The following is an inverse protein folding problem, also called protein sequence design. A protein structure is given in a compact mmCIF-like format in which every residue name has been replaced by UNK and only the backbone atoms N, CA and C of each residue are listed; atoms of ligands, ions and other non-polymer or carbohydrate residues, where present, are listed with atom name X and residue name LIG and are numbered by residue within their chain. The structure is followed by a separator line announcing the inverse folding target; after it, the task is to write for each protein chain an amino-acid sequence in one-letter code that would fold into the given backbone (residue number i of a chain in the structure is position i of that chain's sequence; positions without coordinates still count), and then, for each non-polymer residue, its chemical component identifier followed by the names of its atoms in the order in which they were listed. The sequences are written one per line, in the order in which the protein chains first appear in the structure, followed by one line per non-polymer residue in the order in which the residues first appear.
data_IF_807940931388
#
_entry.id   IF_807940931388
#
_cell.length_a   1.000
_cell.length_b   1.000
_cell.length_c   1.000
_cell.angle_alpha   90.00
_cell.angle_beta   90.00
_cell.angle_gamma   90.00
#
_symmetry.space_group_name_H-M   'P 1'
#
loop_
_entity.id
_entity.type
_entity.pdbx_description
1 polymer ?
#
# COMPACT_ATOMS: atom_id res chain seq x y z
N UNK A 1 -14.44 -10.95 4.02
CA UNK A 1 -13.93 -9.61 3.06
C UNK A 1 -14.83 -8.47 2.96
N UNK A 2 -15.28 -8.38 4.44
CA UNK A 2 -16.12 -7.07 4.33
C UNK A 2 -15.61 -5.90 4.88
N UNK A 3 -14.15 -5.99 5.53
CA UNK A 3 -13.68 -5.13 6.49
C UNK A 3 -13.10 -3.91 5.62
N UNK A 4 -13.43 -3.23 5.30
CA UNK A 4 -13.04 -1.51 4.65
C UNK A 4 -11.73 -1.23 4.92
N UNK A 5 -11.21 -1.54 6.16
CA UNK A 5 -9.99 -0.80 6.82
C UNK A 5 -9.08 -1.86 7.09
N UNK A 6 -7.46 -1.34 6.48
CA UNK A 6 -6.07 -2.22 6.70
C UNK A 6 -6.28 -2.45 8.35
N UNK A 7 -6.67 -1.15 9.25
CA UNK A 7 -6.37 -1.57 10.65
C UNK A 7 -7.15 -2.60 11.21
N UNK A 8 -8.68 -2.54 10.90
CA UNK A 8 -9.91 -3.77 11.27
C UNK A 8 -8.91 -4.96 11.16
N UNK A 9 -8.24 -5.41 10.00
CA UNK A 9 -7.69 -6.39 9.68
C UNK A 9 -6.43 -6.51 10.91
N UNK A 10 -5.94 -6.19 11.42
CA UNK A 10 -4.70 -6.33 12.12
C UNK A 10 -5.13 -8.00 12.99
N UNK A 11 -6.25 -7.65 13.75
CA UNK A 11 -6.27 -9.10 14.84
C UNK A 11 -6.35 -10.36 13.51
N UNK A 12 -7.12 -10.73 12.27
CA UNK A 12 -6.75 -11.81 11.89
C UNK A 12 -5.11 -11.94 11.42
N UNK A 13 -4.80 -10.91 10.43
CA UNK A 13 -2.96 -10.97 10.89
C UNK A 13 -2.29 -11.72 11.40
N UNK A 14 -2.42 -10.73 12.72
CA UNK A 14 -2.14 -11.40 13.92
C UNK A 14 -2.67 -13.00 14.31
N UNK A 15 -3.45 -13.35 14.23
CA UNK A 15 -3.73 -15.09 14.20
C UNK A 15 -3.08 -15.66 12.69
N UNK A 16 -3.21 -15.67 11.92
CA UNK A 16 -2.74 -16.09 10.71
C UNK A 16 -0.98 -16.53 11.28
N UNK A 17 -0.42 -15.16 11.50
CA UNK A 17 0.99 -15.12 11.62
C UNK A 17 1.33 -15.89 12.82
N UNK A 18 0.44 -15.88 13.76
CA UNK A 18 0.39 -16.85 15.25
C UNK A 18 0.85 -18.45 15.08
N UNK A 19 0.15 -18.79 14.08
CA UNK A 19 -0.29 -19.72 13.46
C UNK A 19 1.05 -20.56 12.42
N UNK A 20 2.06 -19.40 11.94
CA UNK A 20 3.43 -19.62 10.94
C UNK A 20 4.64 -19.59 11.79
N UNK A 21 4.19 -18.33 13.02
CA UNK A 21 5.97 -18.37 12.61
C UNK A 21 5.63 -18.33 14.49
N UNK A 22 6.91 -18.76 15.12
CA UNK A 22 7.46 -19.23 16.61
C UNK A 22 7.81 -18.20 17.17
N UNK A 23 8.07 -16.97 16.90
CA UNK A 23 8.74 -15.46 17.48
C UNK A 23 7.14 -14.55 17.59
N UNK A 24 6.29 -15.14 17.97
CA UNK A 24 4.99 -14.17 18.36
C UNK A 24 5.22 -13.01 19.00
N UNK A 25 5.85 -12.29 19.71
CA UNK A 25 6.23 -11.32 20.19
C UNK A 25 6.57 -10.38 18.90
N UNK A 26 7.26 -10.83 18.48
CA UNK A 26 8.39 -10.01 16.75
C UNK A 26 7.29 -9.93 16.05
N UNK A 27 6.48 -10.67 15.70
CA UNK A 27 5.11 -10.82 15.21
C UNK A 27 4.57 -9.35 14.63
N UNK A 28 3.82 -9.85 16.58
CA UNK A 28 2.97 -8.63 16.61
C UNK A 28 3.59 -7.48 16.70
N UNK A 29 4.55 -7.34 16.65
CA UNK A 29 5.46 -5.59 16.94
C UNK A 29 5.00 -5.17 15.16
N UNK A 30 5.81 -6.19 14.21
CA UNK A 30 6.00 -6.00 13.14
C UNK A 30 4.50 -6.06 11.90
N UNK A 31 3.74 -6.65 12.42
CA UNK A 31 2.21 -6.26 12.09
C UNK A 31 1.38 -4.96 12.55
N UNK A 32 1.73 -4.40 13.66
CA UNK A 32 1.46 -3.22 14.04
C UNK A 32 2.13 -2.44 13.68
N UNK A 33 3.66 -2.26 13.02
CA UNK A 33 3.93 -1.02 12.27
C UNK A 33 3.27 -1.09 10.60
N UNK A 34 3.61 -2.51 10.24
CA UNK A 34 2.97 -2.74 8.48
C UNK A 34 1.95 -2.13 8.43
N UNK A 35 0.61 -2.54 9.36
CA UNK A 35 -0.81 -2.41 8.80
C UNK A 35 -1.22 -1.01 8.93
N UNK A 36 0.12 0.05 9.75
CA UNK A 36 -0.09 1.29 9.66
C UNK A 36 0.53 2.08 8.39
N UNK A 37 1.38 1.09 7.89
CA UNK A 37 2.35 2.38 6.95
C UNK A 37 1.93 1.24 5.40
N UNK A 38 2.23 0.47 5.60
CA UNK A 38 2.51 -0.56 4.38
C UNK A 38 1.44 -0.93 3.66
N UNK A 39 1.33 -0.32 2.12
CA UNK A 39 0.56 0.21 1.31
C UNK A 39 0.85 -0.31 0.11
N UNK A 40 1.39 -1.26 -0.18
CA UNK A 40 1.86 -1.66 -1.09
C UNK A 40 0.99 -2.33 -2.57
N UNK A 41 -0.33 -2.63 -2.58
CA UNK A 41 -0.91 -2.58 -3.80
C UNK A 41 -1.84 -1.35 -3.65
N UNK A 42 -1.95 -0.15 -3.25
CA UNK A 42 -1.90 1.25 -3.60
C UNK A 42 -1.57 1.91 -4.37
N UNK A 43 0.03 1.48 -3.93
CA UNK A 43 1.51 2.02 -5.20
C UNK A 43 1.01 1.34 -6.84
N UNK A 44 0.90 0.17 -6.30
CA UNK A 44 0.82 -0.50 -7.75
C UNK A 44 -0.58 -0.38 -8.50
N UNK A 45 -1.45 -0.14 -8.21
CA UNK A 45 -2.87 0.20 -8.44
C UNK A 45 -3.07 1.75 -9.36
N UNK A 46 -2.34 2.56 -8.39
CA UNK A 46 -2.44 3.73 -9.09
C UNK A 46 -1.27 3.85 -10.02
N UNK A 47 -0.13 3.32 -9.81
CA UNK A 47 0.91 3.76 -10.84
C UNK A 47 0.61 3.00 -12.43
N UNK A 48 0.07 1.74 -12.24
CA UNK A 48 -0.39 1.29 -13.05
C UNK A 48 -1.45 1.83 -13.81
N UNK A 49 -2.73 2.70 -13.59
CA UNK A 49 -3.72 3.33 -13.47
C UNK A 49 -3.36 4.65 -14.58
N UNK A 50 -2.19 5.03 -13.80
CA UNK A 50 -1.32 6.64 -14.40
C UNK A 50 -0.83 6.31 -15.65
N UNK A 51 0.04 5.09 -15.86
CA UNK A 51 0.46 4.44 -17.09
C UNK A 51 -0.46 4.62 -18.28
N UNK A 52 -1.62 3.84 -18.05
CA UNK A 52 -2.47 3.75 -18.97
C UNK A 52 -3.23 5.26 -18.81
N UNK A 53 -3.56 5.97 -18.62
CA UNK A 53 -3.93 7.53 -18.84
C UNK A 53 -2.88 7.99 -19.62
N UNK A 54 -1.42 7.98 -19.53
CA UNK A 54 -0.25 8.29 -20.17
C UNK A 54 -0.23 7.57 -21.79
N UNK A 55 -0.81 6.87 -22.06
CA UNK A 55 -0.61 6.20 -22.81
C UNK A 55 0.74 5.28 -22.88
N UNK A 56 1.00 5.20 -21.61
CA UNK A 56 2.51 4.35 -21.92
C UNK A 56 3.83 4.85 -21.69
N UNK A 57 4.13 6.02 -22.33
CA UNK A 57 4.87 7.00 -22.44
C UNK A 57 5.74 7.51 -21.11
N UNK A 58 6.94 6.85 -21.32
CA UNK A 58 7.44 7.46 -19.81
C UNK A 58 7.95 9.18 -19.94
N UNK A 59 7.75 10.29 -19.63
CA UNK A 59 8.25 11.41 -19.85
C UNK A 59 8.99 11.56 -18.26
N UNK A 60 9.62 12.70 -18.59
CA UNK A 60 10.52 13.73 -17.12
C UNK A 60 8.71 14.01 -16.38
N UNK A 61 7.80 14.36 -16.55
CA UNK A 61 6.68 14.71 -15.88
C UNK A 61 5.67 13.25 -14.85
N UNK A 62 6.15 12.00 -15.71
CA UNK A 62 5.81 11.21 -14.66
C UNK A 62 6.90 10.19 -13.89
N UNK A 63 8.11 10.71 -14.14
CA UNK A 63 9.48 10.43 -13.11
C UNK A 63 9.40 11.37 -11.60
N UNK A 64 9.20 12.72 -12.54
CA UNK A 64 8.53 13.63 -11.23
C UNK A 64 7.49 13.28 -10.45
N UNK A 65 6.26 12.85 -11.36
CA UNK A 65 4.99 12.38 -10.28
C UNK A 65 5.53 10.89 -9.58
N UNK A 66 6.48 9.98 -10.18
CA UNK A 66 6.38 9.17 -9.40
C UNK A 66 6.89 9.14 -8.03
N UNK A 67 8.13 10.15 -7.73
CA UNK A 67 9.02 10.49 -7.22
C UNK A 67 8.16 11.18 -5.85
N UNK A 68 7.46 12.05 -6.55
CA UNK A 68 6.48 13.16 -5.48
C UNK A 68 5.27 12.38 -4.94
N UNK A 69 4.65 11.39 -5.26
CA UNK A 69 3.69 10.19 -5.11
C UNK A 69 4.36 9.42 -4.28
N UNK A 70 5.52 9.27 -4.28
CA UNK A 70 6.08 7.94 -3.46
C UNK A 70 6.36 8.62 -2.01
N UNK A 71 6.78 9.99 -2.03
CA UNK A 71 7.64 10.74 -1.27
C UNK A 71 6.14 11.34 -0.39
N UNK A 72 4.91 11.28 -0.83
CA UNK A 72 3.87 11.92 -0.17
C UNK A 72 2.83 10.39 0.46
N UNK A 73 3.21 9.24 -0.22
CA UNK A 73 2.55 8.37 0.81
C UNK A 73 3.00 7.63 2.06
N UNK A 74 4.57 8.38 2.27
CA UNK A 74 5.24 7.50 3.48
C UNK A 74 5.02 8.58 4.07
N UNK A 75 4.51 10.17 3.89
CA UNK A 75 4.38 11.73 4.81
C UNK A 75 3.31 11.46 5.33
N UNK A 76 2.16 10.67 5.02
CA UNK A 76 0.84 10.85 5.32
C UNK A 76 0.25 9.81 6.45
N UNK A 77 0.31 10.23 7.77
CA UNK A 77 -0.34 8.68 8.46
C UNK A 77 -1.90 8.99 8.22
N UNK A 78 -2.54 9.21 6.77
CA UNK A 78 -3.72 9.84 6.46
C UNK A 78 -4.97 8.17 6.84
N UNK A 79 -5.76 8.87 7.40
CA UNK A 79 -7.51 7.73 6.78
C UNK A 79 -7.30 7.15 5.83
N UNK A 80 -8.13 6.09 5.46
CA UNK A 80 -7.87 5.18 3.88
C UNK A 80 -8.92 5.91 2.64
N UNK A 81 -9.73 6.85 3.19
CA UNK A 81 -10.05 7.56 2.32
C UNK A 81 -9.83 8.94 1.90
N UNK A 82 -8.83 9.38 2.82
CA UNK A 82 -8.14 10.78 2.71
C UNK A 82 -7.02 10.83 1.84
N UNK A 83 -6.42 9.28 1.36
CA UNK A 83 -5.22 8.76 0.71
C UNK A 83 -5.44 9.16 -0.65
N UNK A 84 -6.67 9.30 -1.17
CA UNK A 84 -6.69 9.33 -2.31
C UNK A 84 -7.28 10.78 -2.70
N UNK A 85 -7.57 11.62 -1.62
CA UNK A 85 -7.31 12.99 -1.96
C UNK A 85 -6.18 14.05 -1.82
N UNK A 86 -5.39 12.96 -1.28
CA UNK A 86 -3.83 13.32 -1.40
C UNK A 86 -3.52 13.28 -2.77
N UNK A 87 -3.91 12.44 -3.68
CA UNK A 87 -3.49 11.88 -4.63
C UNK A 87 -3.79 12.30 -6.32
N UNK A 88 -5.42 12.85 -6.04
CA UNK A 88 -5.40 13.73 -7.26
C UNK A 88 -4.60 15.33 -7.55
N UNK A 89 -4.60 16.15 -6.41
CA UNK A 89 -3.97 17.35 -6.38
C UNK A 89 -2.61 16.81 -7.66
N UNK A 90 -1.31 15.71 -7.06
CA UNK A 90 -0.53 15.37 -7.77
C UNK A 90 -0.46 15.07 -9.34
N UNK A 91 -1.70 13.92 -9.30
CA UNK A 91 -2.09 13.93 -10.72
C UNK A 91 -2.59 14.82 -11.41
N UNK A 92 -3.16 15.74 -11.39
CA UNK A 92 -3.48 17.00 -11.72
C UNK A 92 -2.54 18.19 -11.57
N UNK A 93 -1.39 18.35 -11.42
CA UNK A 93 -0.15 18.91 -11.15
C UNK A 93 0.43 18.26 -12.37
N UNK A 94 1.55 17.08 -11.88
CA UNK A 94 2.64 16.43 -12.89
C UNK A 94 1.75 15.78 -13.92
N UNK A 95 0.47 15.21 -14.07
CA UNK A 95 0.25 14.43 -15.23
C UNK A 95 -0.25 15.45 -16.15
N UNK A 96 -0.63 16.87 -15.74
CA UNK A 96 -1.90 17.48 -16.68
C UNK A 96 -3.22 16.82 -16.54
N UNK A 97 -3.80 15.90 -15.63
CA UNK A 97 -4.89 15.52 -16.12
C UNK A 97 -5.62 16.05 -16.02
N UNK A 98 -6.62 16.02 -16.98
CA UNK A 98 -8.36 16.47 -17.33
C UNK A 98 -9.01 16.43 -15.91
N UNK A 99 -10.11 17.14 -15.38
CA UNK A 99 -11.03 16.59 -14.04
C UNK A 99 -12.22 15.70 -14.66
N UNK A 100 -12.20 15.57 -15.99
CA UNK A 100 -12.68 14.60 -16.38
C UNK A 100 -11.98 12.85 -15.72
N UNK A 101 -11.23 13.04 -16.28
CA UNK A 101 -9.83 11.64 -16.19
C UNK A 101 -9.54 11.87 -14.58
N UNK A 102 -9.64 12.84 -13.60
CA UNK A 102 -9.38 12.90 -12.22
C UNK A 102 -10.80 11.60 -11.52
N UNK A 103 -12.14 12.30 -11.97
CA UNK A 103 -13.24 11.58 -11.76
C UNK A 103 -13.38 10.44 -12.21
N UNK A 104 -12.91 9.54 -12.93
CA UNK A 104 -12.37 8.68 -13.87
C UNK A 104 -11.35 7.46 -12.71
N UNK A 105 -10.73 8.19 -12.51
CA UNK A 105 -9.60 7.26 -11.73
C UNK A 105 -10.21 7.28 -10.29
N UNK A 106 -10.82 8.33 -9.73
CA UNK A 106 -11.36 7.91 -8.19
C UNK A 106 -12.48 7.20 -8.38
N UNK A 107 -13.41 7.36 -9.46
CA UNK A 107 -14.44 5.98 -9.28
C UNK A 107 -13.88 4.76 -9.56
N UNK A 108 -12.97 4.51 -10.31
CA UNK A 108 -12.18 3.43 -10.18
C UNK A 108 -11.85 2.61 -9.33
N UNK A 109 -10.79 3.89 -8.13
CA UNK A 109 -10.05 3.84 -7.02
C UNK A 109 -11.61 3.13 -5.73
N UNK A 110 -12.65 3.47 -6.08
CA UNK A 110 -13.48 3.57 -5.27
C UNK A 110 -14.31 1.98 -5.62
N UNK A 111 -14.21 1.44 -6.93
CA UNK A 111 -14.61 0.57 -7.11
C UNK A 111 -13.56 -0.89 -6.76
N UNK A 112 -12.36 -0.31 -7.13
CA UNK A 112 -11.52 -1.54 -6.63
C UNK A 112 -10.95 -1.31 -5.27
N UNK A 113 -11.46 -0.45 -4.39
CA UNK A 113 -11.11 -0.33 -3.08
C UNK A 113 -11.01 -1.65 -2.44
N UNK A 114 -12.34 -2.72 -2.06
CA UNK A 114 -11.79 -3.86 -1.64
C UNK A 114 -10.89 -4.64 -1.96
N UNK A 115 -10.45 -5.11 -3.39
CA UNK A 115 -9.36 -5.60 -4.49
C UNK A 115 -7.94 -5.08 -3.21
N UNK A 116 -8.13 -3.96 -3.62
CA UNK A 116 -6.58 -3.13 -2.94
C UNK A 116 -6.35 -3.59 -1.20
N UNK A 117 -7.74 -3.13 -0.90
CA UNK A 117 -7.69 -3.36 0.36
C UNK A 117 -7.23 -5.16 0.92
N UNK A 118 -7.70 -6.23 0.36
CA UNK A 118 -7.23 -7.37 0.16
C UNK A 118 -5.95 -7.78 0.08
N UNK A 119 -5.62 -7.17 -1.02
CA UNK A 119 -4.42 -7.27 -1.35
C UNK A 119 -3.04 -6.44 -0.44
N UNK A 120 -3.87 -5.78 0.15
CA UNK A 120 -2.46 -5.23 1.20
C UNK A 120 -2.37 -5.95 2.35
N UNK A 121 -3.72 -6.38 2.83
CA UNK A 121 -3.81 -7.17 4.16
C UNK A 121 -2.80 -8.57 3.82
N UNK A 122 -3.28 -9.26 2.32
CA UNK A 122 -2.50 -10.10 2.04
C UNK A 122 -0.61 -10.17 2.18
N UNK A 123 -0.57 -8.64 1.47
CA UNK A 123 0.79 -8.74 1.16
C UNK A 123 1.61 -8.44 2.76
N UNK A 124 0.77 -7.65 4.00
CA UNK A 124 1.36 -7.19 4.93
C UNK A 124 1.60 -8.51 6.02
N UNK A 125 0.76 -9.57 5.74
CA UNK A 125 0.91 -10.95 5.99
C UNK A 125 2.09 -11.11 5.95
N UNK A 126 2.09 -11.74 4.38
CA UNK A 126 3.40 -12.03 3.79
C UNK A 126 4.84 -11.62 4.09
N UNK A 127 4.17 -10.52 4.14
CA UNK A 127 5.97 -9.52 4.31
C UNK A 127 6.26 -10.16 5.97
N UNK A 128 5.28 -9.91 6.98
CA UNK A 128 5.73 -10.31 8.11
C UNK A 128 6.26 -11.15 8.65
N UNK A 129 5.79 -12.77 7.39
CA UNK A 129 6.33 -14.01 7.63
C UNK A 129 7.81 -14.13 7.18
N UNK A 130 7.70 -13.05 5.52
CA UNK A 130 9.42 -13.37 5.51
C UNK A 130 10.42 -12.69 6.07
N UNK A 131 10.02 -11.04 6.92
CA UNK A 131 10.68 -10.65 8.32
C UNK A 131 10.90 -11.68 9.08
N UNK A 132 10.17 -12.29 9.82
CA UNK A 132 10.68 -13.39 10.79
C UNK A 132 11.42 -14.47 9.96
N UNK A 133 10.80 -15.35 9.17
CA UNK A 133 11.96 -15.72 8.43
C UNK A 133 13.42 -15.38 8.56
N UNK A 134 13.47 -14.20 7.84
CA UNK A 134 14.67 -13.35 7.66
C UNK A 134 15.57 -13.15 9.03
N UNK A 135 14.45 -12.45 9.86
CA UNK A 135 15.91 -12.04 11.14
C UNK A 135 15.88 -13.92 11.91
N UNK A 136 15.11 -14.68 11.75
CA UNK A 136 15.59 -15.86 12.46
C UNK A 136 16.96 -16.71 11.56
N UNK A 137 16.93 -16.32 10.48
CA UNK A 137 18.18 -16.77 9.82
C UNK A 137 19.07 -16.04 10.34
N UNK A 138 19.35 -14.49 10.31
CA UNK A 138 20.48 -13.75 10.86
C UNK A 138 21.17 -14.04 12.15
N UNK A 139 19.66 -14.70 12.87
CA UNK A 139 19.98 -14.53 14.30
C UNK A 139 20.91 -15.92 14.78
N UNK A 140 20.70 -17.26 13.78
CA UNK A 140 21.04 -18.08 13.25
C UNK A 140 22.59 -18.13 12.93
N UNK A 141 22.73 -16.75 12.28
CA UNK A 141 24.32 -16.58 11.60
C UNK A 141 25.61 -15.72 12.54
N UNK A 142 24.55 -15.52 13.24
CA UNK A 142 25.42 -14.54 14.47
C UNK A 142 25.42 -15.01 16.27
N UNK A 143 25.22 -16.35 16.31
CA UNK A 143 25.47 -16.81 17.17
C UNK A 143 25.45 -18.39 16.85
#
# INVERSE_FOLDING_TARGET
MSTISNNATMPLILEWNKKKCKATNLATSVVAIIVGFHLVSDCFFIIILSMIIISGCASMNYITFLLYFLSFKFAIVAVQVERIMVMLPILKKYLKSSQKILSFITALYAVFYPLITSANVMSNGAFTIMFIKLYDKFKQCLF
#
